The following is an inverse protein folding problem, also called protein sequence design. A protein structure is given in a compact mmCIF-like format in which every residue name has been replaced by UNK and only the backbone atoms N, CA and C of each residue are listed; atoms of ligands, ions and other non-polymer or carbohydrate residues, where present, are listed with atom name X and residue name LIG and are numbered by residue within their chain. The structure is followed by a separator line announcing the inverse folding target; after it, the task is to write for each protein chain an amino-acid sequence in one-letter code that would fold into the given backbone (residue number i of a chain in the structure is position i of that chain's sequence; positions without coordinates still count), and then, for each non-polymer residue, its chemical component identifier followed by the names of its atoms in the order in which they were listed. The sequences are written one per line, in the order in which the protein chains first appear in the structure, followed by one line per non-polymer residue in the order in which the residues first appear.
data_IF_276461821339
#
_entry.id   IF_276461821339
#
_cell.length_a   1.000
_cell.length_b   1.000
_cell.length_c   1.000
_cell.angle_alpha   90.00
_cell.angle_beta   90.00
_cell.angle_gamma   90.00
#
_symmetry.space_group_name_H-M   'P 1'
#
loop_
_entity.id
_entity.type
_entity.pdbx_description
1 polymer ?
#
# COMPACT_ATOMS: atom_id res chain seq x y z
N UNK A 1 5.16 14.78 -31.60
CA UNK A 1 4.28 15.99 -31.85
C UNK A 1 2.68 15.61 -31.49
N UNK A 2 2.27 16.65 -30.80
CA UNK A 2 1.28 16.49 -30.29
C UNK A 2 -0.14 17.66 -31.66
N UNK A 3 -0.64 16.82 -32.29
CA UNK A 3 -1.36 17.64 -33.07
C UNK A 3 -2.81 18.15 -32.28
N UNK A 4 -3.02 19.30 -32.01
CA UNK A 4 -4.05 19.69 -31.78
C UNK A 4 -5.11 19.38 -32.15
N UNK A 5 -6.52 19.24 -31.50
CA UNK A 5 -7.73 18.16 -32.79
C UNK A 5 -8.44 19.11 -32.69
N UNK A 6 -8.24 20.52 -33.10
CA UNK A 6 -8.79 21.87 -33.10
C UNK A 6 -8.10 22.63 -34.26
N UNK A 7 -7.11 21.86 -34.83
CA UNK A 7 -6.24 22.71 -35.84
C UNK A 7 -6.64 22.06 -37.12
N UNK A 8 -7.38 20.97 -37.35
CA UNK A 8 -8.16 20.82 -38.96
C UNK A 8 -9.28 21.46 -38.63
N UNK A 9 -10.26 21.92 -37.88
CA UNK A 9 -11.35 22.25 -37.92
C UNK A 9 -11.03 23.80 -38.79
N UNK A 10 -9.94 24.66 -37.48
CA UNK A 10 -9.42 26.12 -38.14
C UNK A 10 -9.14 25.74 -39.37
N UNK A 11 -8.35 24.80 -40.16
CA UNK A 11 -7.33 24.54 -41.27
C UNK A 11 -8.58 24.37 -42.34
N UNK A 12 -9.98 24.18 -42.10
CA UNK A 12 -10.80 23.89 -42.88
C UNK A 12 -11.56 25.28 -42.99
N UNK A 13 -11.94 25.81 -42.15
CA UNK A 13 -12.27 27.18 -42.11
C UNK A 13 -11.41 27.87 -42.61
N UNK A 14 -10.57 27.71 -42.37
CA UNK A 14 -9.37 29.11 -42.91
C UNK A 14 -9.09 28.91 -44.45
N UNK A 15 -9.21 27.62 -45.06
CA UNK A 15 -9.39 27.27 -46.65
C UNK A 15 -11.02 27.93 -47.32
N UNK A 16 -11.97 27.29 -46.91
CA UNK A 16 -12.96 27.81 -46.67
C UNK A 16 -13.42 29.27 -46.77
N UNK A 17 -12.45 29.86 -46.30
CA UNK A 17 -12.66 31.47 -45.93
C UNK A 17 -13.90 31.69 -44.72
N UNK A 18 -14.26 30.74 -44.10
CA UNK A 18 -15.04 31.26 -43.12
C UNK A 18 -15.13 31.87 -41.72
N UNK A 19 -13.58 31.70 -41.90
CA UNK A 19 -12.99 32.69 -40.26
C UNK A 19 -13.32 34.16 -40.50
N UNK A 20 -13.83 34.70 -39.11
CA UNK A 20 -14.11 36.47 -39.45
C UNK A 20 -12.65 37.14 -39.28
N UNK A 21 -12.39 38.25 -39.29
CA UNK A 21 -10.99 38.94 -39.63
C UNK A 21 -10.42 38.72 -38.80
N UNK A 22 -10.64 39.14 -37.39
CA UNK A 22 -9.85 38.53 -35.97
C UNK A 22 -9.52 37.11 -35.76
N UNK A 23 -10.46 36.53 -36.12
CA UNK A 23 -9.84 35.09 -36.25
C UNK A 23 -8.97 34.60 -37.11
N UNK A 24 -9.23 35.19 -38.33
CA UNK A 24 -8.38 34.67 -39.17
C UNK A 24 -7.00 34.94 -38.82
N UNK A 25 -6.63 36.71 -38.21
CA UNK A 25 -5.48 36.61 -37.85
C UNK A 25 -4.68 36.42 -36.75
N UNK A 26 -5.32 35.42 -35.36
CA UNK A 26 -4.80 34.55 -34.62
C UNK A 26 -4.48 33.89 -35.40
N UNK A 27 -5.20 32.71 -36.67
CA UNK A 27 -4.82 31.52 -37.04
C UNK A 27 -3.37 31.79 -37.79
N UNK A 28 -3.22 32.71 -38.35
CA UNK A 28 -1.94 33.43 -38.76
C UNK A 28 -0.70 32.93 -38.82
N UNK A 29 -1.24 33.62 -37.15
CA UNK A 29 -0.05 33.91 -35.97
C UNK A 29 0.11 33.01 -35.60
N UNK A 30 -0.75 31.67 -35.35
CA UNK A 30 -0.28 30.08 -34.74
C UNK A 30 0.27 29.28 -35.51
N UNK A 31 0.15 29.52 -37.27
CA UNK A 31 0.47 29.14 -38.38
C UNK A 31 1.78 29.28 -38.29
N UNK A 32 2.27 30.54 -37.69
CA UNK A 32 4.02 31.19 -38.32
C UNK A 32 4.78 30.28 -36.67
N UNK A 33 4.18 30.56 -35.28
CA UNK A 33 5.02 29.75 -34.22
C UNK A 33 4.76 28.16 -33.95
N UNK A 34 3.75 27.33 -34.94
CA UNK A 34 3.85 26.00 -35.42
C UNK A 34 4.51 25.42 -36.46
N UNK A 35 5.53 24.95 -36.69
CA UNK A 35 5.68 24.15 -37.81
C UNK A 35 4.55 23.07 -38.49
N UNK A 36 4.11 22.17 -37.61
CA UNK A 36 3.42 21.28 -37.72
C UNK A 36 2.09 21.50 -38.87
N UNK A 37 1.62 22.34 -38.40
CA UNK A 37 0.55 23.12 -38.61
C UNK A 37 0.58 23.73 -40.07
N UNK A 38 1.95 24.23 -40.42
CA UNK A 38 2.30 24.62 -41.80
C UNK A 38 2.23 23.38 -43.05
N UNK A 39 3.02 22.08 -42.20
CA UNK A 39 2.99 20.71 -42.65
C UNK A 39 1.82 20.28 -43.53
N UNK A 40 0.24 20.43 -42.41
CA UNK A 40 -0.57 19.91 -42.38
C UNK A 40 -1.48 20.68 -43.69
N UNK A 41 -0.70 22.31 -43.84
CA UNK A 41 -1.90 23.08 -44.72
C UNK A 41 -1.22 22.87 -45.98
N UNK A 42 0.40 22.51 -46.40
CA UNK A 42 0.63 21.86 -47.46
C UNK A 42 -0.20 20.67 -48.01
N UNK A 43 -0.14 19.95 -47.07
CA UNK A 43 -0.91 18.46 -47.39
C UNK A 43 -2.25 18.82 -48.45
N UNK A 44 -2.69 19.41 -47.38
CA UNK A 44 -3.72 19.60 -47.99
C UNK A 44 -4.42 20.43 -49.51
N UNK A 45 -3.42 21.55 -49.63
CA UNK A 45 -3.52 22.20 -50.85
C UNK A 45 -3.04 21.41 -51.83
N UNK A 46 -1.61 20.21 -51.47
CA UNK A 46 -1.66 19.33 -52.59
C UNK A 46 -2.89 18.26 -52.70
N UNK A 47 -3.65 17.78 -51.86
CA UNK A 47 -4.78 17.13 -52.16
C UNK A 47 -5.67 17.61 -53.11
N UNK A 48 -6.18 19.10 -53.40
CA UNK A 48 -7.07 19.40 -54.05
C UNK A 48 -6.34 19.55 -55.02
N UNK A 49 -5.26 19.93 -55.41
CA UNK A 49 -4.84 19.74 -56.50
C UNK A 49 -5.00 18.75 -58.08
N UNK A 50 -5.26 17.05 -56.73
CA UNK A 50 -5.47 16.23 -57.50
C UNK A 50 -6.91 16.38 -58.37
N UNK A 51 -7.99 17.01 -57.80
CA UNK A 51 -8.99 16.95 -57.73
C UNK A 51 -9.81 17.96 -59.05
N UNK A 52 -9.18 18.36 -59.80
CA UNK A 52 -9.35 19.16 -60.77
C UNK A 52 -9.82 17.88 -61.81
N UNK A 53 -11.11 17.76 -62.04
CA UNK A 53 -12.12 16.77 -62.27
C UNK A 53 -11.98 16.60 -64.35
N UNK A 54 -10.80 16.91 -64.62
CA UNK A 54 -11.03 17.45 -66.17
C UNK A 54 -10.00 16.48 -66.93
N UNK A 55 -9.49 15.09 -66.02
CA UNK A 55 -9.00 13.97 -66.86
C UNK A 55 -9.47 12.77 -66.89
N UNK A 56 -10.57 12.67 -66.48
CA UNK A 56 -11.57 11.49 -66.83
C UNK A 56 -11.85 11.18 -68.23
N UNK A 57 -10.90 10.71 -69.00
CA UNK A 57 -11.56 10.09 -70.50
C UNK A 57 -11.97 9.00 -70.40
N UNK A 58 -13.38 8.79 -70.91
CA UNK A 58 -13.85 7.79 -70.87
C UNK A 58 -13.54 7.02 -72.12
N UNK A 59 -13.05 5.43 -71.37
CA UNK A 59 -12.60 4.14 -72.33
C UNK A 59 -13.66 3.38 -73.32
N UNK A 60 -12.79 4.02 -74.85
CA UNK A 60 -14.13 3.05 -76.06
C UNK A 60 -13.09 2.68 -76.62
N UNK A 61 -12.77 1.49 -76.47
CA UNK A 61 -11.78 0.40 -76.83
C UNK A 61 -12.62 -0.88 -76.43
N UNK A 62 -12.69 -1.62 -77.69
CA UNK A 62 -12.96 -2.89 -77.63
C UNK A 62 -12.82 -4.06 -77.01
N UNK A 63 -13.48 -4.87 -76.26
CA UNK A 63 -13.11 -5.68 -74.73
C UNK A 63 -12.11 -6.95 -75.29
N UNK A 64 -11.82 -6.83 -76.70
CA UNK A 64 -10.81 -8.18 -77.77
C UNK A 64 -9.44 -7.61 -77.27
N UNK A 65 -9.12 -6.09 -77.36
CA UNK A 65 -7.63 -5.75 -76.98
C UNK A 65 -7.45 -5.72 -75.74
N UNK A 66 -8.01 -5.61 -74.86
CA UNK A 66 -8.01 -5.73 -73.11
C UNK A 66 -7.68 -7.04 -72.90
N UNK A 67 -8.27 -7.95 -73.49
CA UNK A 67 -8.20 -9.47 -73.14
C UNK A 67 -6.64 -10.18 -73.46
N UNK A 68 -6.25 -9.38 -75.03
CA UNK A 68 -4.96 -9.85 -75.18
C UNK A 68 -4.02 -9.39 -74.53
N UNK A 69 -4.41 -7.93 -74.14
CA UNK A 69 -3.15 -7.69 -73.21
C UNK A 69 -3.15 -8.49 -71.74
N UNK A 70 -4.11 -8.43 -71.15
CA UNK A 70 -4.31 -9.13 -70.08
C UNK A 70 -3.65 -11.00 -70.02
N UNK A 71 -3.95 -11.33 -71.31
CA UNK A 71 -3.61 -12.74 -71.31
C UNK A 71 -1.75 -12.67 -71.63
N UNK A 72 -1.70 -11.68 -71.93
CA UNK A 72 -0.23 -11.46 -72.05
C UNK A 72 0.84 -11.27 -70.27
N UNK A 73 0.01 -10.08 -69.61
CA UNK A 73 0.43 -9.76 -68.62
C UNK A 73 0.35 -11.16 -67.45
N UNK A 74 -0.39 -11.79 -67.75
CA UNK A 74 -0.94 -12.76 -66.34
C UNK A 74 0.21 -14.16 -66.87
N UNK A 75 0.59 -14.26 -68.43
CA UNK A 75 1.36 -15.31 -68.51
C UNK A 75 2.95 -15.51 -67.99
N UNK A 76 3.80 -14.56 -68.31
CA UNK A 76 5.33 -13.88 -68.01
C UNK A 76 5.56 -13.39 -66.58
N UNK A 77 4.53 -12.24 -66.00
CA UNK A 77 5.00 -11.88 -64.60
C UNK A 77 4.72 -12.65 -63.67
N UNK A 78 3.10 -13.31 -63.36
CA UNK A 78 2.57 -13.92 -62.61
C UNK A 78 3.61 -14.66 -61.57
N UNK A 79 4.36 -15.46 -62.09
CA UNK A 79 4.95 -17.08 -61.63
C UNK A 79 6.50 -16.46 -60.74
N UNK A 80 6.98 -15.67 -61.56
CA UNK A 80 8.18 -14.70 -60.88
C UNK A 80 7.97 -13.87 -60.15
N UNK A 81 6.92 -13.09 -60.14
CA UNK A 81 6.80 -12.37 -59.14
C UNK A 81 6.20 -13.12 -58.04
N UNK A 82 4.92 -14.02 -58.16
CA UNK A 82 4.41 -14.84 -56.99
C UNK A 82 5.96 -15.06 -56.21
N UNK A 83 6.71 -15.98 -56.88
CA UNK A 83 8.07 -16.80 -55.96
C UNK A 83 8.92 -16.00 -55.38
N UNK A 84 8.84 -14.35 -55.94
CA UNK A 84 9.62 -13.37 -55.47
C UNK A 84 8.95 -13.13 -54.26
N UNK A 85 7.69 -12.75 -54.31
CA UNK A 85 6.67 -12.25 -53.30
C UNK A 85 6.44 -13.29 -51.89
N UNK A 86 6.91 -14.34 -52.34
CA UNK A 86 6.87 -15.72 -51.41
C UNK A 86 7.96 -15.88 -50.76
N UNK A 87 9.30 -15.87 -51.25
CA UNK A 87 10.10 -15.36 -50.84
C UNK A 87 10.80 -14.20 -49.75
N UNK A 88 10.18 -13.25 -49.93
CA UNK A 88 10.10 -11.81 -49.50
C UNK A 88 9.06 -11.86 -48.12
N UNK A 89 8.30 -12.45 -48.13
CA UNK A 89 6.97 -12.48 -46.82
C UNK A 89 7.65 -13.93 -46.14
N UNK A 90 8.80 -14.59 -46.61
CA UNK A 90 9.17 -15.47 -45.51
C UNK A 90 10.28 -14.78 -44.94
N UNK A 91 11.25 -13.90 -45.60
CA UNK A 91 11.97 -13.33 -44.77
C UNK A 91 12.17 -11.53 -43.98
N UNK A 92 10.51 -11.73 -44.37
CA UNK A 92 9.89 -10.56 -43.07
C UNK A 92 8.93 -11.01 -42.00
N UNK A 93 8.50 -12.03 -42.19
CA UNK A 93 7.58 -12.40 -40.55
C UNK A 93 8.77 -12.90 -39.62
N UNK A 94 8.54 -12.21 -38.52
CA UNK A 94 9.80 -12.26 -37.09
C UNK A 94 8.91 -13.72 -37.11
N UNK A 95 9.83 -14.54 -36.62
CA UNK A 95 10.34 -15.67 -36.36
C UNK A 95 9.37 -15.60 -34.59
N UNK A 96 8.13 -16.26 -34.58
CA UNK A 96 7.32 -15.93 -33.62
C UNK A 96 7.65 -16.72 -32.11
N UNK A 97 8.38 -16.09 -31.53
CA UNK A 97 8.93 -16.50 -30.42
C UNK A 97 7.76 -16.59 -29.45
N UNK A 98 7.72 -17.87 -29.04
CA UNK A 98 6.68 -18.31 -28.41
C UNK A 98 6.23 -18.28 -27.23
N UNK A 99 4.99 -17.01 -27.38
CA UNK A 99 5.17 -16.24 -26.39
C UNK A 99 3.76 -17.22 -25.21
N UNK A 100 3.68 -17.99 -25.44
CA UNK A 100 3.08 -19.19 -24.60
C UNK A 100 3.68 -19.72 -23.21
N UNK A 101 5.00 -19.47 -23.17
CA UNK A 101 5.93 -20.03 -22.24
C UNK A 101 5.95 -18.54 -21.40
N UNK A 102 5.93 -17.27 -21.79
CA UNK A 102 5.85 -16.69 -21.03
C UNK A 102 4.68 -16.02 -20.56
N UNK A 103 3.41 -16.29 -20.41
CA UNK A 103 2.11 -16.41 -20.15
C UNK A 103 1.86 -17.52 -19.53
N UNK A 104 2.58 -18.70 -19.40
CA UNK A 104 2.66 -19.91 -18.50
C UNK A 104 2.87 -19.03 -17.18
N UNK A 105 4.48 -19.04 -17.23
CA UNK A 105 5.07 -18.19 -16.17
C UNK A 105 4.41 -17.24 -15.10
N UNK A 106 3.69 -16.12 -16.10
CA UNK A 106 3.06 -15.06 -15.70
C UNK A 106 1.67 -15.73 -15.04
N UNK A 107 0.82 -16.54 -15.73
CA UNK A 107 -0.11 -17.45 -14.84
C UNK A 107 0.06 -18.26 -13.54
N UNK A 108 1.34 -18.86 -13.71
CA UNK A 108 1.92 -19.76 -12.36
C UNK A 108 2.02 -18.49 -11.23
N UNK A 109 2.79 -17.30 -11.74
CA UNK A 109 3.57 -16.24 -10.64
C UNK A 109 2.28 -15.42 -10.35
N UNK A 110 0.76 -15.54 -10.68
CA UNK A 110 -0.24 -14.91 -10.19
C UNK A 110 -0.81 -15.82 -9.53
N UNK A 111 -1.06 -16.88 -9.71
CA UNK A 111 -1.26 -17.82 -9.19
C UNK A 111 -0.80 -18.24 -7.70
N UNK A 112 0.29 -18.51 -7.63
CA UNK A 112 1.75 -18.35 -6.43
C UNK A 112 1.23 -17.63 -5.85
N UNK A 113 1.00 -16.00 -6.64
CA UNK A 113 0.80 -14.68 -5.50
C UNK A 113 -0.59 -14.46 -4.69
N UNK A 114 -1.75 -15.35 -5.32
CA UNK A 114 -3.56 -15.46 -4.85
C UNK A 114 -2.94 -16.98 -4.15
N UNK A 115 -2.47 -17.53 -4.10
CA UNK A 115 -1.99 -18.72 -3.00
C UNK A 115 -1.20 -17.95 -1.60
N UNK A 116 -0.39 -17.07 -2.03
CA UNK A 116 0.38 -16.75 -0.84
C UNK A 116 -0.34 -15.41 0.02
N UNK A 117 -1.24 -14.58 -1.21
CA UNK A 117 -2.24 -13.81 -0.57
C UNK A 117 -3.52 -14.85 0.45
N UNK A 118 -3.76 -15.75 -0.19
CA UNK A 118 -4.93 -17.12 0.87
C UNK A 118 -4.51 -17.45 2.14
N UNK A 119 -3.09 -18.18 1.97
CA UNK A 119 -2.37 -19.24 2.97
C UNK A 119 -1.89 -17.76 3.86
N UNK A 120 -1.81 -16.26 3.58
CA UNK A 120 -1.42 -15.38 4.67
C UNK A 120 -2.56 -14.58 4.70
N UNK A 121 -3.86 -15.32 5.72
CA UNK A 121 -5.02 -14.56 5.81
C UNK A 121 -4.17 -12.80 6.84
N UNK A 122 -5.03 -11.84 6.79
CA UNK A 122 -4.67 -10.77 7.60
C UNK A 122 -5.02 -11.21 9.30
N UNK A 123 -3.77 -12.17 9.49
CA UNK A 123 -4.44 -12.83 11.10
C UNK A 123 -4.19 -11.94 11.81
N UNK A 124 -5.15 -11.19 12.54
CA UNK A 124 -5.81 -10.43 13.47
C UNK A 124 -4.58 -10.93 14.83
N UNK A 125 -3.80 -10.39 14.74
CA UNK A 125 -3.03 -10.90 16.27
C UNK A 125 -3.27 -11.79 16.91
N UNK A 126 -3.26 -13.02 17.59
CA UNK A 126 -3.76 -13.23 18.53
C UNK A 126 -3.50 -12.50 20.25
N UNK A 127 -4.63 -12.51 21.11
CA UNK A 127 -4.34 -11.93 22.12
C UNK A 127 -3.22 -11.85 22.80
N UNK A 128 -2.43 -13.22 22.68
CA UNK A 128 -1.39 -13.29 23.16
C UNK A 128 -0.20 -13.12 22.30
N UNK A 129 -0.17 -12.86 20.96
CA UNK A 129 0.55 -12.08 20.18
C UNK A 129 0.63 -10.43 20.84
N UNK A 130 -0.67 -9.74 21.36
CA UNK A 130 -0.88 -8.50 21.37
C UNK A 130 -0.10 -8.66 23.07
N UNK A 131 -0.45 -9.38 23.62
CA UNK A 131 0.74 -9.13 24.81
C UNK A 131 1.87 -9.03 24.70
N UNK A 132 2.51 -9.84 23.98
CA UNK A 132 4.27 -10.07 23.62
C UNK A 132 4.61 -9.07 23.16
N UNK A 133 3.92 -7.96 22.26
CA UNK A 133 4.13 -6.52 21.61
C UNK A 133 4.08 -5.42 22.42
N UNK A 134 3.37 -5.48 23.42
CA UNK A 134 3.30 -4.53 24.47
C UNK A 134 3.43 -4.26 25.89
N UNK A 135 3.97 -6.09 26.13
CA UNK A 135 5.06 -5.89 27.54
C UNK A 135 5.81 -5.34 27.14
N UNK A 136 6.52 -4.44 27.97
CA UNK A 136 7.61 -3.81 28.45
C UNK A 136 7.81 -3.56 30.15
N UNK A 137 8.91 -4.32 30.45
CA UNK A 137 9.45 -4.61 31.79
C UNK A 137 10.55 -3.82 31.77
N UNK A 138 11.12 -3.29 31.17
CA UNK A 138 12.40 -1.98 31.07
C UNK A 138 11.98 -0.85 31.37
N UNK A 139 10.86 -0.37 30.94
CA UNK A 139 10.28 0.55 31.92
C UNK A 139 9.84 0.88 33.03
N UNK A 140 9.83 0.15 34.31
CA UNK A 140 9.34 -0.03 35.17
C UNK A 140 10.65 1.27 36.16
N UNK A 141 9.82 1.76 36.88
CA UNK A 141 10.48 2.55 37.66
C UNK A 141 11.26 1.76 38.45
N UNK A 142 12.54 1.90 39.01
CA UNK A 142 12.97 0.88 39.91
C UNK A 142 12.95 1.78 41.43
N UNK A 143 12.65 0.51 42.51
CA UNK A 143 11.79 0.19 43.76
C UNK A 143 13.17 1.48 44.59
N UNK A 144 14.30 1.35 43.94
CA UNK A 144 15.85 1.73 44.71
C UNK A 144 15.59 3.25 45.22
N UNK A 145 15.38 3.80 46.04
CA UNK A 145 15.03 5.38 45.89
C UNK A 145 16.85 5.60 46.56
N UNK A 146 17.38 6.94 45.84
CA UNK A 146 18.71 7.69 46.51
C UNK A 146 18.74 7.40 48.01
N UNK A 147 17.81 7.92 48.94
CA UNK A 147 17.95 8.73 49.66
C UNK A 147 17.68 7.85 51.30
N UNK A 148 18.04 6.48 50.86
CA UNK A 148 17.53 5.53 51.86
C UNK A 148 18.36 4.54 52.31
N UNK A 149 18.47 3.99 53.40
CA UNK A 149 19.30 2.97 53.60
C UNK A 149 18.82 2.07 52.96
N UNK A 150 19.34 1.70 51.64
CA UNK A 150 19.11 0.47 50.67
C UNK A 150 18.75 -0.62 51.25
N UNK A 151 17.32 -0.99 51.22
CA UNK A 151 16.56 -1.91 52.12
C UNK A 151 17.17 -2.86 51.07
N UNK A 152 17.93 -3.86 51.46
CA UNK A 152 18.59 -4.82 50.80
C UNK A 152 17.37 -5.87 50.52
N UNK A 153 16.26 -5.70 50.67
CA UNK A 153 14.99 -6.93 50.55
C UNK A 153 14.42 -6.12 49.21
N UNK A 154 14.58 -4.28 48.92
CA UNK A 154 14.33 -4.00 48.00
C UNK A 154 14.44 -4.24 46.75
N UNK A 155 16.15 -4.25 46.86
CA UNK A 155 17.47 -4.41 46.08
C UNK A 155 17.05 -6.07 45.74
N UNK A 156 16.85 -6.90 46.90
CA UNK A 156 16.84 -8.38 45.96
C UNK A 156 15.45 -8.71 45.63
N UNK A 157 14.64 -8.28 45.78
CA UNK A 157 13.34 -8.54 45.13
C UNK A 157 13.28 -7.61 43.60
N UNK A 158 13.83 -6.61 43.50
CA UNK A 158 13.97 -5.58 42.20
C UNK A 158 14.66 -6.75 41.24
N UNK A 159 16.07 -7.11 41.56
CA UNK A 159 17.06 -8.23 40.97
C UNK A 159 15.96 -9.61 40.95
N UNK A 160 15.52 -10.29 41.49
CA UNK A 160 14.33 -11.37 41.41
C UNK A 160 14.03 -11.09 40.25
N UNK A 161 12.90 -10.15 40.30
CA UNK A 161 12.42 -9.73 39.27
C UNK A 161 12.86 -9.46 38.01
N UNK A 162 14.20 -8.62 37.64
CA UNK A 162 14.46 -8.65 36.56
C UNK A 162 15.32 -10.01 36.03
N UNK A 163 15.06 -10.42 36.87
CA UNK A 163 15.79 -12.24 36.44
C UNK A 163 14.78 -13.22 36.20
N UNK A 164 13.41 -13.03 36.30
CA UNK A 164 12.66 -13.48 35.60
C UNK A 164 12.40 -14.47 37.02
N UNK A 165 12.81 -14.52 38.37
CA UNK A 165 12.71 -15.39 39.49
C UNK A 165 11.21 -15.19 39.85
N UNK A 166 9.95 -15.05 39.35
CA UNK A 166 8.90 -14.11 39.82
C UNK A 166 8.48 -14.29 41.04
N UNK A 167 8.65 -16.01 41.20
CA UNK A 167 7.94 -16.46 42.65
C UNK A 167 9.04 -15.88 43.79
N UNK A 168 10.04 -15.62 43.95
CA UNK A 168 11.13 -15.48 44.62
C UNK A 168 10.73 -13.88 44.97
N UNK A 169 10.57 -13.16 43.99
CA UNK A 169 10.61 -11.71 44.10
C UNK A 169 9.23 -11.53 44.80
N UNK A 170 8.03 -12.27 44.63
CA UNK A 170 6.85 -11.89 45.46
C UNK A 170 7.01 -12.70 46.99
N UNK A 171 7.76 -13.47 47.23
CA UNK A 171 8.15 -13.79 48.46
C UNK A 171 8.81 -13.06 49.08
N UNK A 172 9.89 -12.47 48.42
CA UNK A 172 10.35 -11.21 49.25
C UNK A 172 9.69 -9.99 49.62
N UNK A 173 8.76 -9.77 48.86
CA UNK A 173 7.77 -8.50 48.86
C UNK A 173 6.72 -8.65 50.27
N UNK A 174 6.98 -9.94 50.63
CA UNK A 174 5.98 -9.89 51.92
C UNK A 174 6.58 -9.54 53.12
N UNK A 175 8.24 -9.70 53.10
CA UNK A 175 8.44 -8.69 54.05
C UNK A 175 9.00 -7.14 54.03
N UNK A 176 8.43 -6.46 52.73
CA UNK A 176 8.83 -4.68 52.46
C UNK A 176 7.44 -4.50 53.38
N UNK A 177 7.86 -3.70 54.18
CA UNK A 177 6.71 -2.42 54.85
C UNK A 177 6.30 -1.35 53.41
N UNK A 178 5.33 -1.29 53.31
CA UNK A 178 4.74 -0.17 52.27
C UNK A 178 5.44 1.20 52.49
N UNK A 179 5.59 1.55 54.22
CA UNK A 179 5.85 2.29 54.17
C UNK A 179 7.76 3.19 53.96
N UNK A 180 8.14 1.60 54.01
CA UNK A 180 9.83 1.78 53.55
C UNK A 180 10.32 1.80 51.82
N UNK A 181 9.17 1.90 50.82
CA UNK A 181 9.70 1.92 49.71
C UNK A 181 9.31 3.31 48.90
N UNK A 182 8.80 4.17 49.83
CA UNK A 182 8.16 5.84 49.58
C UNK A 182 7.27 5.18 47.97
N UNK A 183 7.11 3.95 47.14
CA UNK A 183 6.58 3.93 46.13
C UNK A 183 5.87 3.10 45.83
N UNK A 184 4.63 3.20 46.57
CA UNK A 184 3.46 1.56 46.67
C UNK A 184 2.99 1.54 45.99
N UNK A 185 2.78 2.43 44.38
CA UNK A 185 2.31 2.22 43.44
C UNK A 185 3.38 1.07 42.72
N UNK A 186 4.33 1.52 42.55
CA UNK A 186 5.73 0.69 41.74
C UNK A 186 5.62 -0.67 42.59
N UNK A 187 5.27 -0.97 43.87
CA UNK A 187 6.13 -2.19 44.59
C UNK A 187 4.37 -2.77 44.15
N UNK A 188 3.03 -2.71 44.01
CA UNK A 188 2.22 -3.44 43.51
C UNK A 188 2.28 -3.62 41.94
N UNK A 189 2.92 -2.65 41.21
CA UNK A 189 3.09 -3.25 39.79
C UNK A 189 3.60 -4.17 39.64
N UNK A 190 5.15 -4.65 40.84
CA UNK A 190 6.22 -5.25 40.60
C UNK A 190 5.14 -6.99 40.74
N UNK A 191 4.70 -6.51 41.71
CA UNK A 191 3.72 -7.91 42.60
C UNK A 191 2.76 -8.40 41.13
N UNK A 192 2.08 -7.31 40.88
CA UNK A 192 0.86 -7.63 40.21
C UNK A 192 1.40 -8.66 38.77
N UNK A 193 2.67 -7.75 38.05
CA UNK A 193 3.33 -8.84 36.77
C UNK A 193 4.00 -9.87 37.13
N UNK A 194 4.18 -10.18 38.51
CA UNK A 194 5.33 -11.01 38.69
C UNK A 194 4.06 -12.19 39.30
N UNK A 195 3.03 -11.94 39.35
CA UNK A 195 1.62 -13.03 39.74
C UNK A 195 1.25 -13.73 38.27
N UNK A 196 1.07 -12.52 37.31
CA UNK A 196 0.86 -12.20 36.02
C UNK A 196 1.62 -13.22 35.07
N UNK A 197 3.12 -13.57 35.40
CA UNK A 197 3.56 -13.93 34.49
C UNK A 197 3.60 -15.40 35.17
N UNK A 198 2.98 -15.32 36.43
CA UNK A 198 3.25 -16.88 37.14
C UNK A 198 1.57 -17.63 36.88
N UNK A 199 0.51 -17.16 35.42
CA UNK A 199 -0.69 -17.48 35.35
C UNK A 199 -1.49 -17.47 36.38
N UNK A 200 -0.97 -16.82 37.35
CA UNK A 200 -1.78 -16.39 38.69
C UNK A 200 -2.56 -15.09 38.85
N UNK A 201 -3.62 -15.42 37.54
CA UNK A 201 -4.14 -14.28 37.50
C UNK A 201 -5.39 -13.22 38.52
N UNK A 202 -5.86 -13.99 39.03
CA UNK A 202 -6.86 -13.07 40.08
C UNK A 202 -6.06 -12.42 40.91
N UNK A 203 -5.05 -13.02 41.71
CA UNK A 203 -3.68 -12.02 41.97
C UNK A 203 -3.53 -11.20 41.72
N UNK A 204 -2.99 -11.12 40.38
CA UNK A 204 -2.29 -10.09 39.21
C UNK A 204 -3.69 -9.04 39.31
N UNK A 205 -4.78 -9.31 39.03
CA UNK A 205 -6.25 -8.77 39.47
C UNK A 205 -6.04 -7.57 40.07
N UNK A 206 -6.26 -8.50 41.95
CA UNK A 206 -5.88 -7.75 43.06
C UNK A 206 -5.50 -6.66 43.18
N UNK A 207 -3.72 -6.99 42.45
CA UNK A 207 -2.77 -5.90 42.77
C UNK A 207 -2.81 -4.85 41.98
N UNK A 208 -3.29 -5.06 40.20
CA UNK A 208 -3.42 -3.68 39.45
C UNK A 208 -5.15 -2.86 40.00
N UNK A 209 -5.95 -3.64 40.46
CA UNK A 209 -7.45 -2.86 40.84
C UNK A 209 -7.49 -1.92 42.19
N UNK A 210 -5.95 -2.45 42.96
CA UNK A 210 -5.25 -2.20 44.38
C UNK A 210 -4.73 -0.49 43.48
N UNK A 211 -4.11 -0.57 42.39
CA UNK A 211 -3.84 0.87 42.06
C UNK A 211 -4.84 1.72 41.29
N UNK A 212 -5.65 1.38 40.79
CA UNK A 212 -6.67 2.04 40.23
C UNK A 212 -7.75 2.57 40.94
N UNK A 213 -7.81 1.74 42.28
CA UNK A 213 -8.70 2.61 43.32
C UNK A 213 -7.72 3.21 44.49
N UNK A 214 -6.63 3.68 44.30
CA UNK A 214 -5.95 4.18 45.15
C UNK A 214 -5.84 5.52 44.62
N UNK A 215 -5.37 6.48 45.55
CA UNK A 215 -4.61 7.90 45.48
C UNK A 215 -3.67 8.07 44.70
N UNK A 216 -3.00 7.03 44.70
CA UNK A 216 -1.15 7.17 44.04
C UNK A 216 -1.74 8.23 42.53
N UNK A 217 -0.52 8.66 42.05
CA UNK A 217 -0.06 9.52 40.91
C UNK A 217 -0.78 8.21 39.85
N UNK A 218 -0.08 7.47 40.03
CA UNK A 218 0.35 6.55 38.94
C UNK A 218 -1.03 5.40 39.39
N UNK A 219 -2.34 6.12 39.98
CA UNK A 219 -3.32 5.18 39.82
C UNK A 219 -3.72 4.53 38.15
N UNK A 220 -3.50 5.35 37.25
CA UNK A 220 -3.65 5.04 36.18
C UNK A 220 -3.10 4.01 35.23
N UNK A 221 -1.82 3.72 35.67
CA UNK A 221 -0.90 2.71 35.48
C UNK A 221 -1.65 1.43 35.47
N UNK A 222 -2.17 1.17 36.21
CA UNK A 222 -3.35 0.00 37.04
C UNK A 222 -4.29 -0.12 35.63
N UNK A 223 -4.83 0.27 35.06
CA UNK A 223 -5.47 -0.18 33.57
C UNK A 223 -4.92 -0.45 32.73
N UNK A 224 -4.02 0.20 32.14
CA UNK A 224 -3.07 -0.25 30.75
C UNK A 224 -2.06 -1.78 31.72
N UNK A 225 -2.37 -2.38 33.13
CA UNK A 225 -1.66 -3.57 33.13
C UNK A 225 -3.05 -4.69 33.12
N UNK A 226 -3.97 -4.07 33.58
CA UNK A 226 -5.29 -4.77 33.57
C UNK A 226 -5.74 -5.03 32.27
N UNK A 227 -5.36 -4.16 31.30
CA UNK A 227 -5.40 -4.18 29.65
C UNK A 227 -4.75 -5.70 29.46
N UNK A 228 -3.70 -5.21 29.76
CA UNK A 228 -2.32 -6.30 29.20
C UNK A 228 -2.75 -7.96 30.00
N UNK A 229 -3.21 -7.90 30.91
CA UNK A 229 -3.70 -9.04 32.24
C UNK A 229 -5.18 -9.77 30.82
N UNK A 230 -5.66 -9.30 31.07
CA UNK A 230 -6.90 -9.77 29.99
C UNK A 230 -6.64 -10.28 29.04
N UNK A 231 -5.65 -9.21 28.37
CA UNK A 231 -4.89 -10.03 26.94
C UNK A 231 -4.33 -11.66 26.81
N UNK A 232 -3.60 -11.44 28.37
CA UNK A 232 -2.88 -12.74 28.85
C UNK A 232 -4.17 -13.96 28.85
N UNK A 233 -5.10 -13.49 29.39
CA UNK A 233 -6.36 -14.63 30.08
C UNK A 233 -7.35 -14.66 28.86
N UNK A 234 -7.23 -14.09 27.59
CA UNK A 234 -7.80 -14.51 26.30
C UNK A 234 -9.28 -13.18 26.55
N UNK A 235 -9.28 -12.66 27.76
CA UNK A 235 -10.60 -11.89 27.48
C UNK A 235 -10.29 -10.21 27.26
N UNK A 236 -10.83 -10.63 25.88
CA UNK A 236 -10.86 -9.52 24.48
C UNK A 236 -12.18 -8.56 25.45
N UNK A 237 -12.97 -8.67 25.92
CA UNK A 237 -14.16 -7.43 26.60
C UNK A 237 -13.55 -6.77 27.64
N UNK A 238 -12.93 -7.54 28.38
CA UNK A 238 -12.20 -6.84 29.72
C UNK A 238 -11.10 -5.96 29.30
N UNK A 239 -10.25 -6.27 28.20
CA UNK A 239 -9.11 -5.69 27.60
C UNK A 239 -9.71 -4.13 26.93
N UNK A 240 -10.49 -4.44 26.12
CA UNK A 240 -11.48 -2.66 25.51
C UNK A 240 -11.86 -2.02 26.31
N UNK A 241 -12.50 -2.87 27.58
CA UNK A 241 -13.20 -2.09 28.41
C UNK A 241 -11.78 -1.20 29.15
N UNK A 242 -10.92 -1.70 29.91
CA UNK A 242 -9.98 -1.03 30.40
C UNK A 242 -9.00 0.14 29.34
N UNK A 243 -8.97 -0.47 28.20
CA UNK A 243 -8.10 0.89 27.02
C UNK A 243 -9.42 1.50 26.16
N UNK A 244 -10.50 1.56 26.75
CA UNK A 244 -11.20 2.98 26.47
C UNK A 244 -11.53 3.49 27.63
N UNK A 245 -11.05 2.95 28.94
CA UNK A 245 -10.87 4.36 30.05
C UNK A 245 -9.79 5.31 29.74
N UNK A 246 -8.56 4.30 29.36
CA UNK A 246 -7.28 5.33 29.33
C UNK A 246 -7.55 6.21 28.03
N UNK A 247 -8.40 5.88 26.82
CA UNK A 247 -8.19 6.25 25.71
C UNK A 247 -8.62 7.37 26.03
N UNK A 248 -10.18 7.72 26.83
CA UNK A 248 -11.05 8.80 27.61
C UNK A 248 -10.12 9.62 28.47
N UNK A 249 -8.74 9.48 28.54
CA UNK A 249 -7.82 10.83 29.25
C UNK A 249 -6.60 10.49 28.54
N UNK A 250 -6.47 11.62 28.32
CA UNK A 250 -5.08 11.66 27.04
C UNK A 250 -3.95 11.78 27.92
N UNK A 251 -4.08 11.78 29.30
CA UNK A 251 -2.51 12.09 29.89
C UNK A 251 -2.63 10.64 30.66
N UNK A 252 -3.52 9.68 30.59
CA UNK A 252 -3.32 8.70 31.03
C UNK A 252 -1.91 7.84 30.58
N UNK A 253 -1.25 6.90 31.20
CA UNK A 253 -0.34 6.09 31.09
C UNK A 253 -0.57 5.19 29.62
N UNK A 254 0.68 5.04 28.58
CA UNK A 254 0.13 4.39 27.31
C UNK A 254 -0.84 5.25 26.35
N UNK A 255 -1.54 6.16 26.49
CA UNK A 255 -2.46 6.52 25.93
C UNK A 255 -2.53 6.06 24.35
N UNK A 256 -1.24 6.90 23.85
CA UNK A 256 -0.86 6.36 22.31
C UNK A 256 -1.33 4.88 21.78
N UNK A 257 -0.39 4.13 22.68
CA UNK A 257 -0.43 1.91 22.43
C UNK A 257 -1.83 1.56 23.06
N UNK A 258 -2.35 2.34 23.95
CA UNK A 258 -3.69 1.99 24.08
C UNK A 258 -4.83 2.48 23.45
N UNK A 259 -5.13 3.40 22.16
CA UNK A 259 -5.63 3.84 21.35
C UNK A 259 -5.39 2.47 20.05
N UNK A 260 -4.12 2.37 20.11
CA UNK A 260 -3.47 1.67 18.95
C UNK A 260 -4.69 0.04 18.84
N UNK A 261 -3.83 -0.38 20.37
CA UNK A 261 -4.66 -1.86 20.45
C UNK A 261 -5.83 -1.83 20.82
N UNK A 262 -6.56 -1.01 21.13
CA UNK A 262 -8.27 -0.76 21.01
C UNK A 262 -8.61 -0.80 19.44
N UNK A 263 -7.97 -0.09 18.40
CA UNK A 263 -7.84 0.05 17.48
C UNK A 263 -8.04 -1.08 16.63
N UNK A 264 -6.93 -2.32 16.60
CA UNK A 264 -6.42 -3.00 16.67
C UNK A 264 -7.49 -4.57 16.72
N UNK A 265 -8.30 -4.29 18.19
CA UNK A 265 -8.99 -5.41 18.64
C UNK A 265 -10.18 -4.91 18.01
N UNK A 266 -10.63 -3.97 17.19
CA UNK A 266 -11.82 -3.86 16.60
C UNK A 266 -12.58 -4.85 15.61
#
# INVERSE_FOLDING_TARGET
MELDPTWMEQLERYLNGTMTVPERTAFEATLQEQPALQELLELQQQLDTWGDETDWVPFQGEAQHLREQQAKFEAEDTQAFSEKLKNYRRSITPKKRNSFRTYYWAAAAAMAALLLWWAYPNASLSNQQYYQQFRNWDELPSLVTKDGAQDRLVVAMEAAFRNSEYQKAIDLSAAIEPASTGNIATLELYKGISYMELGRYEEARMRFQTLTEGESLDFHKGYWYLALLALKMDDTDGCRSYLKTIVQHPNYYHYQEAKQLLEDLK
#
